data_IF_842089710338
#
_entry.id   IF_842089710338
#
_cell.length_a   1.000
_cell.length_b   1.000
_cell.length_c   1.000
_cell.angle_alpha   90.00
_cell.angle_beta   90.00
_cell.angle_gamma   90.00
#
_symmetry.space_group_name_H-M   'P 1'
#
loop_
_entity.id
_entity.type
_entity.pdbx_description
1 polymer ?
#
# COMPACT_ATOMS: atom_id res chain seq x y z
N UNK A 1 -12.84 -2.90 -4.91
CA UNK A 1 -12.31 -1.84 -3.92
C UNK A 1 -11.70 -1.05 -4.18
N UNK A 2 -10.97 -1.23 -5.57
CA UNK A 2 -10.07 -0.17 -6.02
C UNK A 2 -10.79 1.02 -6.88
N UNK A 3 -12.12 0.75 -7.05
CA UNK A 3 -12.79 1.74 -8.05
C UNK A 3 -12.71 2.93 -6.95
N UNK A 4 -13.14 2.40 -5.95
CA UNK A 4 -13.25 3.99 -4.64
C UNK A 4 -11.67 4.46 -4.08
N UNK A 5 -10.54 3.70 -4.47
CA UNK A 5 -9.13 4.25 -4.14
C UNK A 5 -9.09 5.87 -4.23
N UNK A 6 -9.70 6.74 -5.46
CA UNK A 6 -9.46 8.04 -5.55
C UNK A 6 -10.72 8.61 -4.52
N UNK A 7 -11.60 8.25 -3.81
CA UNK A 7 -12.63 8.25 -2.60
C UNK A 7 -12.03 9.11 -1.58
N UNK A 8 -10.53 8.33 -1.16
CA UNK A 8 -9.99 8.60 0.04
C UNK A 8 -8.87 9.80 0.20
N UNK A 9 -8.97 10.83 0.49
CA UNK A 9 -8.34 11.54 0.64
C UNK A 9 -6.99 11.93 0.70
N UNK A 10 -6.18 11.20 0.07
CA UNK A 10 -4.85 10.58 0.62
C UNK A 10 -3.52 12.00 0.83
N UNK A 11 -4.14 13.51 -0.30
CA UNK A 11 -3.33 14.53 0.10
C UNK A 11 -3.20 14.88 2.11
N UNK A 12 -4.83 14.68 2.18
CA UNK A 12 -4.65 14.90 3.66
C UNK A 12 -3.88 14.10 4.88
N UNK A 13 -3.60 13.03 4.24
CA UNK A 13 -3.04 11.92 5.22
C UNK A 13 -1.46 12.01 5.32
N UNK A 14 -0.55 11.88 6.31
CA UNK A 14 0.84 11.54 6.00
C UNK A 14 1.09 9.92 5.77
N UNK A 15 2.52 9.85 5.36
CA UNK A 15 3.10 8.83 5.56
C UNK A 15 4.69 9.17 5.80
N UNK A 16 5.62 8.07 5.89
CA UNK A 16 7.14 7.91 6.46
C UNK A 16 7.83 9.86 6.05
N UNK A 17 7.22 9.91 4.42
CA UNK A 17 8.49 10.52 3.62
C UNK A 17 7.06 11.94 3.72
N UNK A 18 6.20 12.11 4.19
CA UNK A 18 5.42 13.42 3.96
C UNK A 18 3.90 13.16 3.91
N UNK A 19 3.20 14.03 3.29
CA UNK A 19 1.62 13.93 2.24
C UNK A 19 1.60 12.15 1.87
N UNK A 20 0.86 11.87 1.44
CA UNK A 20 0.42 10.34 1.11
C UNK A 20 0.09 10.68 0.16
N UNK A 21 0.33 11.40 -1.22
CA UNK A 21 -0.85 11.83 -2.65
C UNK A 21 -0.03 10.78 -3.64
N UNK A 22 1.22 10.12 -3.45
CA UNK A 22 1.79 8.82 -3.88
C UNK A 22 0.70 7.72 -4.46
N UNK A 23 0.54 7.39 -2.72
CA UNK A 23 -0.07 6.12 -2.42
C UNK A 23 -0.93 5.21 -3.48
N UNK A 24 -1.66 6.42 -3.91
CA UNK A 24 -2.84 4.87 -5.29
C UNK A 24 -2.55 4.85 -5.95
N UNK A 25 -1.34 5.89 -7.18
CA UNK A 25 -0.41 4.96 -8.01
C UNK A 25 0.31 3.99 -7.57
N UNK A 26 1.18 3.88 -6.25
CA UNK A 26 2.27 2.82 -5.85
C UNK A 26 1.09 1.57 -5.51
N UNK A 27 -0.22 1.84 -4.99
CA UNK A 27 -1.15 0.34 -5.18
C UNK A 27 -1.74 0.16 -6.75
N UNK A 28 -1.73 1.18 -7.62
CA UNK A 28 -2.21 0.58 -9.09
C UNK A 28 -1.45 -0.03 -9.31
N UNK A 29 0.27 0.31 -9.34
CA UNK A 29 1.46 -0.47 -9.78
C UNK A 29 1.44 -1.69 -9.37
N UNK A 30 1.05 -2.27 -7.91
CA UNK A 30 1.32 -3.52 -7.97
C UNK A 30 0.76 -4.48 -8.59
N UNK A 31 -0.42 -4.13 -9.53
CA UNK A 31 -1.19 -5.19 -10.11
C UNK A 31 -0.31 -5.22 -11.75
N UNK A 32 0.67 -4.95 -12.05
CA UNK A 32 1.82 -4.76 -12.91
C UNK A 32 3.05 -5.31 -12.58
N UNK A 33 2.76 -6.78 -14.14
CA UNK A 33 4.20 -7.40 -13.53
C UNK A 33 4.91 -6.87 -12.89
N UNK A 34 6.28 -7.39 -12.07
CA UNK A 34 7.45 -7.08 -11.64
C UNK A 34 7.67 -5.40 -11.45
N UNK A 35 6.58 -5.01 -10.63
CA UNK A 35 6.82 -3.75 -10.32
C UNK A 35 7.39 -3.68 -8.25
N UNK A 36 8.50 -4.64 -8.51
CA UNK A 36 9.19 -4.53 -6.68
C UNK A 36 9.18 -3.22 -6.57
N UNK A 37 9.57 -2.12 -7.35
CA UNK A 37 10.01 -0.54 -6.87
C UNK A 37 8.79 0.14 -6.01
N UNK A 38 7.76 -0.22 -6.89
CA UNK A 38 6.47 0.14 -6.01
C UNK A 38 6.05 -0.37 -5.02
N UNK A 39 6.35 -1.72 -5.20
CA UNK A 39 6.02 -2.34 -3.56
C UNK A 39 7.10 -1.73 -2.73
N UNK A 40 8.52 -1.81 -2.84
CA UNK A 40 9.70 -1.35 -1.72
C UNK A 40 9.12 0.21 -1.65
N UNK A 41 8.84 1.23 -2.02
CA UNK A 41 8.34 2.48 -2.19
C UNK A 41 6.87 2.58 -1.13
N UNK A 42 5.61 1.50 -1.67
CA UNK A 42 4.51 1.31 -0.63
C UNK A 42 4.85 1.30 0.67
N UNK A 43 5.40 -0.04 0.45
CA UNK A 43 6.08 -0.31 1.89
C UNK A 43 6.79 0.57 3.29
N UNK A 44 7.53 0.90 2.62
CA UNK A 44 8.50 2.38 3.18
C UNK A 44 7.50 3.47 3.54
N UNK A 45 6.83 3.67 2.64
CA UNK A 45 6.03 4.92 2.78
C UNK A 45 4.98 4.40 3.68
N UNK A 46 4.10 3.55 4.05
CA UNK A 46 2.90 3.07 4.63
C UNK A 46 3.29 2.27 6.14
N UNK A 47 4.90 2.05 6.17
CA UNK A 47 5.22 1.59 7.26
C UNK A 47 6.85 1.87 7.25
N UNK A 48 7.14 2.03 7.76
CA UNK A 48 8.71 2.66 7.89
C UNK A 48 9.32 1.90 9.62
N UNK A 49 10.06 1.17 9.49
CA UNK A 49 11.22 1.43 10.98
C UNK A 49 10.02 0.67 12.02
N UNK A 50 8.98 -0.03 12.08
CA UNK A 50 7.88 -0.62 12.82
C UNK A 50 6.75 0.62 13.34
N UNK A 51 6.51 1.99 12.28
CA UNK A 51 5.74 2.84 12.76
C UNK A 51 4.50 2.56 11.42
N UNK A 52 3.70 2.51 12.03
CA UNK A 52 2.40 3.11 10.76
C UNK A 52 1.89 4.39 10.61
N UNK A 53 1.29 4.33 9.81
CA UNK A 53 0.88 6.55 9.68
C UNK A 53 -0.31 6.15 9.12
N UNK A 54 -1.47 7.25 9.30
CA UNK A 54 -2.36 7.81 8.67
C UNK A 54 -2.68 7.25 7.55
N UNK A 55 -1.91 7.21 6.27
CA UNK A 55 -2.34 6.60 5.31
C UNK A 55 -2.11 4.74 5.23
N UNK A 56 -1.71 4.00 6.59
CA UNK A 56 -1.74 2.75 6.01
C UNK A 56 -3.45 1.88 6.40
N UNK A 57 -3.83 2.47 7.28
CA UNK A 57 -5.29 2.30 7.51
C UNK A 57 -6.40 1.89 6.41
N UNK A 58 -6.16 3.14 5.80
CA UNK A 58 -6.90 3.33 4.22
C UNK A 58 -6.39 2.59 2.96
N UNK A 59 -5.08 2.55 3.34
CA UNK A 59 -4.49 1.39 2.38
C UNK A 59 -4.77 0.24 2.26
N UNK A 60 -4.61 -0.57 3.27
CA UNK A 60 -5.45 -1.93 4.22
C UNK A 60 -6.31 -2.50 3.25
N UNK A 61 -7.41 -2.12 2.81
CA UNK A 61 -8.61 -2.57 2.16
C UNK A 61 -7.77 -2.69 0.92
N UNK A 62 -7.59 -1.83 0.13
CA UNK A 62 -7.04 -2.23 -1.51
C UNK A 62 -5.95 -2.88 -1.27
N UNK A 63 -4.89 -3.18 -0.68
CA UNK A 63 -3.82 -4.06 -0.28
C UNK A 63 -4.28 -5.56 -0.76
N UNK A 64 -5.20 -5.87 0.48
CA UNK A 64 -5.91 -6.83 0.87
C UNK A 64 -6.77 -7.59 -1.23
N UNK A 65 -7.30 -6.23 -1.79
CA UNK A 65 -7.75 -6.91 -3.29
C UNK A 65 -6.43 -7.18 -4.24
N UNK A 66 -5.61 -6.32 -3.84
CA UNK A 66 -4.46 -6.48 -4.53
C UNK A 66 -4.11 -8.40 -4.66
N UNK A 67 -3.88 -8.48 -2.97
CA UNK A 67 -3.47 -9.63 -2.97
C UNK A 67 -4.41 -10.67 -3.25
N UNK A 68 -6.26 -10.60 -2.87
CA UNK A 68 -7.30 -11.45 -4.01
C UNK A 68 -6.54 -11.84 -5.00
N UNK A 69 -6.26 -10.95 -5.85
CA UNK A 69 -6.14 -11.21 -7.74
C UNK A 69 -4.47 -12.29 -7.34
N UNK A 70 -5.20 -13.70 -7.81
CA UNK A 70 -4.05 -14.85 -8.09
C UNK A 70 -2.83 -14.52 -9.16
N UNK A 71 -3.69 -13.78 -10.19
CA UNK A 71 -1.95 -13.56 -10.77
C UNK A 71 -1.08 -12.35 -10.64
N UNK A 72 -1.23 -11.70 -9.69
CA UNK A 72 -0.83 -10.71 -8.99
C UNK A 72 0.67 -11.36 -9.01
N UNK A 73 1.64 -10.43 -9.34
CA UNK A 73 3.01 -10.72 -8.80
C UNK A 73 3.41 -9.81 -7.39
N UNK A 74 4.50 -10.38 -6.72
CA UNK A 74 4.92 -10.01 -5.11
C UNK A 74 4.13 -10.47 -4.23
N UNK A 75 3.23 -11.42 -4.30
CA UNK A 75 1.70 -11.81 -3.33
C UNK A 75 2.91 -12.08 -2.18
N UNK A 76 3.65 -13.09 -1.63
CA UNK A 76 4.44 -13.27 -0.75
C UNK A 76 5.13 -11.77 -0.02
N UNK A 77 5.79 -10.89 -0.84
CA UNK A 77 6.16 -9.68 -0.07
C UNK A 77 5.00 -8.64 0.19
N UNK A 78 3.66 -8.73 0.01
CA UNK A 78 2.28 -8.02 -0.32
C UNK A 78 1.38 -8.85 1.23
N UNK A 79 2.03 -10.03 1.71
CA UNK A 79 1.35 -10.51 2.68
C UNK A 79 1.97 -10.38 3.67
N UNK A 80 3.83 -9.86 3.16
CA UNK A 80 4.59 -9.31 4.41
C UNK A 80 4.49 -8.03 5.17
N UNK A 81 4.42 -7.15 3.92
CA UNK A 81 3.50 -5.99 4.25
C UNK A 81 2.37 -6.26 5.25
N UNK A 82 1.15 -6.76 4.89
CA UNK A 82 0.01 -6.81 5.72
C UNK A 82 0.25 -7.28 7.07
N UNK A 83 1.37 -8.97 7.19
CA UNK A 83 1.33 -8.99 8.42
C UNK A 83 2.06 -7.53 9.56
N UNK A 84 2.72 -7.11 8.89
CA UNK A 84 3.64 -5.42 9.36
C UNK A 84 2.62 -4.92 10.13
N UNK A 85 2.03 -4.53 9.34
CA UNK A 85 0.65 -2.91 9.15
C UNK A 85 -0.59 -3.73 10.63
N UNK A 86 -0.22 -4.72 10.53
CA UNK A 86 -1.19 -5.55 11.55
C UNK A 86 -0.40 -5.90 12.88
N UNK A 87 0.69 -5.19 12.92
CA UNK A 87 1.19 -5.46 14.38
C UNK A 87 1.68 -4.12 15.22
N UNK A 88 2.03 -3.04 14.13
CA UNK A 88 2.39 -2.29 14.25
C UNK A 88 1.38 -0.70 14.93
#
# INVERSE_FOLDING_TARGET
MLDTLDTVAWSSLSHAYGDAADVPDLIRRLRTPANEEALHALYGNIYHQGTTYEATGPAVPFLLEVLADEDSPGRDHLCGLLAHVSIG
#
